data_IF_477635772961
#
_entry.id   IF_477635772961
#
_cell.length_a   1.000
_cell.length_b   1.000
_cell.length_c   1.000
_cell.angle_alpha   90.00
_cell.angle_beta   90.00
_cell.angle_gamma   90.00
#
_symmetry.space_group_name_H-M   'P 1'
#
loop_
_entity.id
_entity.type
_entity.pdbx_description
1 polymer ?
#
# COMPACT_ATOMS: atom_id res chain seq x y z
N UNK A 1 7.87 -18.07 -6.28
CA UNK A 1 6.73 -18.15 -7.17
C UNK A 1 5.46 -18.70 -7.05
N UNK A 2 4.55 -17.96 -6.17
CA UNK A 2 3.74 -18.99 -5.89
C UNK A 2 2.00 -18.35 -6.41
N UNK A 3 1.27 -19.41 -7.26
CA UNK A 3 0.04 -19.30 -7.58
C UNK A 3 -1.02 -19.52 -6.63
N UNK A 4 -2.01 -18.62 -6.81
CA UNK A 4 -3.45 -19.01 -6.18
C UNK A 4 -4.53 -19.13 -7.08
N UNK A 5 -4.46 -20.58 -7.59
CA UNK A 5 -5.28 -20.57 -8.34
C UNK A 5 -6.70 -21.55 -7.53
N UNK A 6 -8.28 -21.02 -7.61
CA UNK A 6 -9.10 -21.62 -7.34
C UNK A 6 -10.33 -22.15 -8.04
N UNK A 7 -11.69 -23.13 -7.75
CA UNK A 7 -12.48 -23.13 -8.56
C UNK A 7 -13.45 -22.51 -7.32
N UNK A 8 -14.09 -21.51 -8.41
CA UNK A 8 -15.52 -20.70 -7.27
C UNK A 8 -15.35 -19.68 -6.67
N UNK A 9 -14.07 -19.24 -6.80
CA UNK A 9 -13.52 -17.77 -6.79
C UNK A 9 -14.25 -16.54 -6.41
N UNK A 10 -15.15 -16.49 -6.62
CA UNK A 10 -16.49 -15.49 -7.01
C UNK A 10 -17.79 -15.72 -6.72
N UNK A 11 -18.38 -15.42 -5.83
CA UNK A 11 -19.89 -15.65 -5.51
C UNK A 11 -20.81 -15.38 -6.31
N UNK A 12 -21.01 -14.24 -6.84
CA UNK A 12 -21.75 -13.19 -7.92
C UNK A 12 -21.40 -13.89 -8.76
N UNK A 13 -20.61 -14.71 -9.65
CA UNK A 13 -20.41 -15.60 -10.61
C UNK A 13 -20.90 -16.85 -11.07
N UNK A 14 -20.43 -17.63 -9.62
CA UNK A 14 -21.58 -19.23 -9.35
C UNK A 14 -22.40 -19.07 -10.06
N UNK A 15 -23.50 -17.88 -9.18
CA UNK A 15 -24.66 -17.37 -9.19
C UNK A 15 -25.59 -17.26 -10.85
N UNK A 16 -24.63 -16.43 -11.54
CA UNK A 16 -24.79 -15.98 -12.70
C UNK A 16 -24.49 -16.98 -13.60
N UNK A 17 -23.64 -18.18 -13.32
CA UNK A 17 -23.83 -19.18 -14.23
C UNK A 17 -24.80 -19.91 -14.37
N UNK A 18 -25.16 -20.58 -13.19
CA UNK A 18 -26.01 -21.42 -12.78
C UNK A 18 -27.25 -20.68 -13.22
N UNK A 19 -27.75 -19.78 -12.85
CA UNK A 19 -28.72 -18.67 -13.50
C UNK A 19 -28.72 -18.61 -15.28
N UNK A 20 -27.66 -18.78 -15.92
CA UNK A 20 -27.53 -19.06 -17.65
C UNK A 20 -27.33 -20.43 -17.72
N UNK A 21 -28.02 -21.56 -16.89
CA UNK A 21 -28.41 -22.81 -17.71
C UNK A 21 -27.31 -23.25 -17.80
N UNK A 22 -25.93 -23.25 -17.41
CA UNK A 22 -24.48 -23.55 -17.54
C UNK A 22 -24.10 -24.86 -16.62
N UNK A 23 -23.99 -25.81 -16.91
CA UNK A 23 -24.04 -27.04 -15.78
C UNK A 23 -23.03 -26.58 -14.61
N UNK A 24 -22.59 -27.25 -13.46
CA UNK A 24 -21.49 -26.86 -12.60
C UNK A 24 -20.07 -27.03 -13.56
N UNK A 25 -19.53 -26.32 -13.93
CA UNK A 25 -18.12 -26.37 -14.83
C UNK A 25 -17.02 -26.09 -13.90
N UNK A 26 -16.33 -27.02 -13.55
CA UNK A 26 -14.74 -26.60 -13.06
C UNK A 26 -13.87 -26.66 -13.68
N UNK A 27 -13.33 -24.92 -13.44
CA UNK A 27 -12.75 -24.48 -14.36
C UNK A 27 -11.50 -23.80 -12.69
N UNK A 28 -10.37 -23.83 -13.18
CA UNK A 28 -9.37 -23.09 -12.07
C UNK A 28 -8.94 -21.78 -12.57
N UNK A 29 -9.44 -21.17 -11.87
CA UNK A 29 -9.31 -19.90 -12.17
C UNK A 29 -8.49 -19.00 -11.22
N UNK A 30 -7.65 -17.94 -11.71
CA UNK A 30 -6.98 -16.92 -10.82
C UNK A 30 -7.71 -16.72 -9.53
N UNK A 31 -7.24 -15.88 -8.00
CA UNK A 31 -7.65 -15.80 -7.04
C UNK A 31 -7.86 -14.42 -7.02
N UNK A 32 -8.76 -13.64 -6.97
CA UNK A 32 -8.82 -12.26 -7.06
C UNK A 32 -7.47 -11.15 -5.45
N UNK A 33 -6.83 -12.29 -5.37
CA UNK A 33 -5.38 -11.99 -4.27
C UNK A 33 -4.61 -12.43 -5.16
N UNK A 34 -4.57 -13.41 -6.33
CA UNK A 34 -3.19 -13.83 -6.90
C UNK A 34 -2.61 -12.59 -7.31
N UNK A 35 -1.38 -12.40 -6.61
CA UNK A 35 -0.26 -11.83 -7.21
C UNK A 35 0.82 -12.50 -7.74
N UNK A 36 1.54 -11.99 -8.72
CA UNK A 36 2.37 -13.79 -9.76
C UNK A 36 3.86 -13.20 -9.16
N UNK A 37 3.58 -11.93 -8.84
CA UNK A 37 5.68 -11.40 -9.02
C UNK A 37 5.25 -10.14 -7.30
N UNK A 38 6.03 -10.89 -6.47
CA UNK A 38 6.11 -9.80 -5.44
C UNK A 38 7.85 -10.12 -4.50
N UNK A 39 7.98 -8.93 -4.79
CA UNK A 39 9.44 -8.39 -4.18
C UNK A 39 9.47 -7.63 -3.14
N UNK A 40 10.28 -8.52 -2.35
CA UNK A 40 10.33 -7.72 -1.08
C UNK A 40 12.22 -6.90 -0.83
N UNK A 41 12.77 -6.47 -0.71
CA UNK A 41 14.30 -6.19 -0.12
C UNK A 41 14.21 -5.25 1.04
N UNK A 42 14.76 -5.66 1.87
CA UNK A 42 15.10 -4.90 3.36
C UNK A 42 16.39 -5.17 3.49
N UNK A 43 17.45 -3.33 3.61
CA UNK A 43 18.35 -2.81 4.34
C UNK A 43 18.30 -2.77 5.46
N UNK A 44 19.22 -2.78 6.08
CA UNK A 44 19.13 -2.20 7.54
C UNK A 44 20.36 -2.23 7.92
N UNK A 45 20.88 -0.73 8.11
CA UNK A 45 22.27 -0.37 9.05
C UNK A 45 22.44 -0.01 10.26
N UNK A 46 23.16 -0.15 10.95
CA UNK A 46 23.01 0.28 12.44
C UNK A 46 24.66 0.69 12.72
N UNK A 47 25.05 2.25 13.26
CA UNK A 47 26.25 2.40 13.54
C UNK A 47 26.37 1.78 14.83
N UNK A 48 27.61 1.41 15.35
CA UNK A 48 27.92 1.17 16.70
C UNK A 48 27.91 2.57 17.66
N UNK A 49 27.96 2.05 18.74
CA UNK A 49 27.90 3.20 19.61
C UNK A 49 27.96 2.79 21.51
N UNK A 50 27.74 3.83 22.07
CA UNK A 50 28.36 3.94 23.76
C UNK A 50 27.04 3.12 24.26
N UNK A 51 25.42 3.45 23.65
CA UNK A 51 24.67 2.41 23.75
C UNK A 51 24.65 1.22 23.18
N UNK A 52 24.96 1.01 22.63
CA UNK A 52 24.94 -0.34 21.74
C UNK A 52 26.00 -1.46 22.29
N UNK A 53 27.32 -0.81 22.73
CA UNK A 53 28.58 -1.73 23.22
C UNK A 53 29.52 -2.02 22.11
N UNK A 54 28.99 -1.77 20.40
CA UNK A 54 30.22 -2.07 19.27
C UNK A 54 31.01 -0.51 19.32
N UNK A 55 32.04 -0.58 18.61
CA UNK A 55 32.61 0.24 18.31
C UNK A 55 31.94 0.85 17.15
N UNK A 56 32.46 2.22 17.00
CA UNK A 56 31.71 3.19 16.34
C UNK A 56 32.85 3.46 15.10
N UNK A 57 31.71 3.35 13.97
CA UNK A 57 32.86 3.13 12.71
C UNK A 57 32.13 4.72 11.60
N UNK A 58 31.67 4.96 12.20
CA UNK A 58 31.10 6.27 11.33
C UNK A 58 31.56 7.63 11.35
N UNK A 59 30.63 8.65 10.76
CA UNK A 59 31.60 10.46 10.32
C UNK A 59 31.86 10.60 12.01
N UNK A 60 32.34 11.71 11.90
CA UNK A 60 33.38 12.29 13.40
C UNK A 60 32.78 13.60 12.84
N UNK A 61 32.50 14.72 13.82
CA UNK A 61 32.37 16.27 13.39
C UNK A 61 32.91 16.79 14.72
N UNK A 62 34.42 16.65 15.12
CA UNK A 62 34.54 17.66 15.95
C UNK A 62 34.69 17.16 17.28
N UNK A 63 35.25 15.81 16.71
CA UNK A 63 35.81 14.30 17.99
C UNK A 63 34.21 14.07 18.75
N UNK A 64 32.73 14.38 17.97
CA UNK A 64 31.59 13.70 18.12
C UNK A 64 31.15 13.25 17.04
N UNK A 65 30.79 11.60 17.78
CA UNK A 65 30.61 10.38 17.30
C UNK A 65 28.83 10.77 16.80
N UNK A 66 28.44 11.34 15.79
CA UNK A 66 27.33 12.30 15.39
C UNK A 66 26.26 11.10 15.32
N UNK A 67 26.16 10.30 14.68
CA UNK A 67 25.96 9.26 13.92
C UNK A 67 25.89 7.67 15.21
N UNK A 68 26.72 8.08 16.66
CA UNK A 68 26.67 6.69 17.01
C UNK A 68 25.15 6.42 17.38
N UNK A 69 25.07 5.15 17.72
CA UNK A 69 24.14 4.33 18.34
C UNK A 69 22.56 4.74 16.99
N UNK A 70 22.78 5.53 16.10
CA UNK A 70 22.01 5.25 14.92
C UNK A 70 21.53 4.16 13.87
N UNK A 71 20.24 4.10 13.57
CA UNK A 71 19.40 2.88 12.95
C UNK A 71 19.18 3.96 11.38
N UNK A 72 19.65 3.17 10.48
CA UNK A 72 18.09 3.48 9.31
C UNK A 72 17.94 1.97 8.67
N UNK A 73 16.85 1.83 8.43
CA UNK A 73 16.28 0.66 8.22
C UNK A 73 15.35 0.82 6.83
N UNK A 74 15.75 0.68 5.26
CA UNK A 74 14.76 0.77 4.18
C UNK A 74 14.42 -0.13 3.37
N UNK A 75 12.87 -0.55 3.33
CA UNK A 75 11.92 -1.39 3.14
C UNK A 75 11.52 -1.46 1.54
N UNK A 76 11.49 -1.93 0.62
CA UNK A 76 10.94 -1.75 -0.57
C UNK A 76 10.48 -2.90 -1.04
N UNK A 77 9.04 -2.76 -0.94
CA UNK A 77 8.71 -3.82 -1.89
C UNK A 77 8.04 -3.37 -3.08
N UNK A 78 7.79 -4.24 -4.25
CA UNK A 78 7.32 -4.14 -5.13
C UNK A 78 6.45 -5.64 -5.70
N UNK A 79 5.30 -5.31 -6.80
CA UNK A 79 4.47 -6.35 -6.50
C UNK A 79 4.02 -6.33 -7.95
N UNK A 80 3.82 -7.31 -8.37
CA UNK A 80 2.60 -7.09 -9.87
C UNK A 80 0.85 -7.14 -9.61
N UNK A 81 0.09 -6.23 -10.34
CA UNK A 81 -1.21 -6.24 -9.85
C UNK A 81 -2.28 -7.52 -9.97
N UNK A 82 -2.79 -7.47 -8.78
CA UNK A 82 -3.87 -8.16 -8.95
C UNK A 82 -4.82 -8.22 -9.70
N UNK A 83 -5.31 -9.40 -9.98
CA UNK A 83 -6.58 -9.58 -11.28
C UNK A 83 -7.64 -9.43 -11.26
N UNK A 84 -8.80 -8.71 -12.02
CA UNK A 84 -9.89 -8.22 -11.96
C UNK A 84 -10.50 -8.55 -12.91
N UNK A 85 -12.08 -8.51 -12.97
CA UNK A 85 -12.90 -9.05 -14.19
C UNK A 85 -13.28 -8.18 -14.80
N UNK A 86 -12.50 -7.62 -16.12
CA UNK A 86 -12.91 -7.20 -16.61
C UNK A 86 -14.31 -6.89 -17.72
N UNK A 87 -15.09 -5.89 -17.35
CA UNK A 87 -16.51 -6.00 -18.22
C UNK A 87 -16.86 -5.19 -19.06
N UNK A 88 -17.61 -5.54 -19.94
CA UNK A 88 -18.34 -4.67 -20.90
C UNK A 88 -19.28 -3.57 -21.12
N UNK A 89 -18.78 -2.41 -21.25
CA UNK A 89 -19.67 -1.49 -20.09
C UNK A 89 -21.38 -1.69 -20.85
N UNK A 90 -21.84 -1.70 -22.48
CA UNK A 90 -23.07 -2.03 -22.66
C UNK A 90 -23.78 -2.92 -22.29
N UNK A 91 -23.64 -3.99 -21.39
CA UNK A 91 -24.46 -5.63 -21.55
C UNK A 91 -23.52 -6.26 -19.76
N UNK A 92 -22.59 -5.67 -19.47
CA UNK A 92 -22.10 -6.04 -18.45
C UNK A 92 -21.30 -7.21 -18.59
N UNK A 93 -21.18 -8.00 -19.57
CA UNK A 93 -20.56 -9.12 -19.70
C UNK A 93 -19.27 -9.29 -19.20
N UNK A 94 -18.86 -10.36 -19.23
CA UNK A 94 -17.25 -10.60 -18.52
C UNK A 94 -16.41 -10.84 -19.84
N UNK A 95 -15.59 -9.97 -20.16
CA UNK A 95 -14.68 -9.49 -20.86
C UNK A 95 -13.21 -10.70 -20.99
N UNK A 96 -12.89 -11.83 -21.78
CA UNK A 96 -12.39 -12.55 -21.11
C UNK A 96 -12.54 -13.31 -20.53
N UNK A 97 -11.44 -14.35 -19.54
CA UNK A 97 -11.87 -15.36 -18.63
C UNK A 97 -12.22 -14.39 -17.02
N UNK A 98 -12.56 -15.14 -16.01
CA UNK A 98 -12.70 -14.81 -14.83
C UNK A 98 -10.99 -13.93 -14.07
N UNK A 99 -11.22 -12.78 -13.69
CA UNK A 99 -9.59 -12.66 -13.40
C UNK A 99 -8.96 -12.64 -14.08
N UNK A 100 -9.30 -12.59 -15.76
CA UNK A 100 -7.85 -12.43 -16.97
C UNK A 100 -7.17 -11.14 -17.05
N UNK A 101 -7.67 -10.01 -16.38
CA UNK A 101 -7.32 -8.56 -16.50
C UNK A 101 -6.18 -8.57 -15.23
N UNK A 102 -5.50 -7.83 -15.35
CA UNK A 102 -4.12 -7.05 -14.14
C UNK A 102 -4.49 -6.39 -13.94
N UNK A 103 -4.53 -5.31 -12.59
CA UNK A 103 -4.31 -4.16 -12.11
C UNK A 103 -2.82 -3.73 -12.22
N UNK A 104 -2.12 -2.50 -12.47
CA UNK A 104 -0.84 -1.86 -12.89
C UNK A 104 0.41 -2.47 -11.38
N UNK A 105 1.55 -2.71 -11.70
CA UNK A 105 2.36 -2.84 -10.83
C UNK A 105 1.89 -1.67 -9.74
N UNK A 106 2.65 -2.13 -8.54
CA UNK A 106 2.61 -1.51 -6.98
C UNK A 106 3.80 -1.39 -6.16
N UNK A 107 4.20 -0.08 -6.18
CA UNK A 107 5.72 -0.38 -5.52
C UNK A 107 5.79 0.67 -4.29
N UNK A 108 5.80 0.06 -3.28
CA UNK A 108 6.29 1.00 -1.93
C UNK A 108 7.70 1.43 -1.30
N UNK A 109 7.98 2.03 -1.15
CA UNK A 109 9.35 2.71 -0.48
C UNK A 109 8.83 3.34 0.90
N UNK A 110 9.64 2.15 2.45
CA UNK A 110 9.72 2.64 3.29
C UNK A 110 11.12 2.84 4.08
N UNK A 111 10.98 4.05 4.60
CA UNK A 111 12.48 4.35 5.47
C UNK A 111 11.94 4.63 6.81
N UNK A 112 13.12 4.10 7.75
CA UNK A 112 13.13 4.29 9.30
C UNK A 112 14.26 4.79 9.54
N UNK A 113 14.27 5.74 10.29
CA UNK A 113 15.56 5.99 10.73
C UNK A 113 15.77 6.29 12.20
N UNK A 114 16.59 5.55 13.22
CA UNK A 114 16.18 5.90 14.34
C UNK A 114 17.39 6.26 15.34
N UNK A 115 17.35 6.27 16.05
CA UNK A 115 18.63 6.90 17.63
C UNK A 115 18.51 6.14 19.00
N UNK A 116 19.40 5.47 19.06
CA UNK A 116 19.13 5.42 20.67
C UNK A 116 20.29 5.84 22.04
N UNK A 117 19.79 6.47 22.41
CA UNK A 117 20.28 7.52 23.81
C UNK A 117 19.94 6.89 25.20
N UNK A 118 21.10 6.56 25.99
CA UNK A 118 21.51 6.22 27.05
C UNK A 118 21.34 7.35 28.25
N UNK A 119 20.44 7.92 29.19
CA UNK A 119 20.93 9.00 30.44
C UNK A 119 21.00 8.06 31.59
N UNK A 120 21.62 8.97 32.27
CA UNK A 120 21.35 8.27 33.79
C UNK A 120 20.99 8.98 34.95
N UNK A 121 19.11 8.47 35.42
CA UNK A 121 18.59 8.91 36.30
C UNK A 121 18.94 8.78 37.90
N UNK A 122 19.38 9.73 38.62
CA UNK A 122 19.73 9.21 39.96
C UNK A 122 20.99 9.94 40.69
N UNK A 123 20.52 10.59 41.29
CA UNK A 123 21.90 10.83 42.48
C UNK A 123 21.27 12.23 43.45
N UNK A 124 20.34 11.87 44.21
CA UNK A 124 20.63 13.21 45.66
C UNK A 124 19.56 12.31 46.78
N UNK A 125 19.95 11.28 47.13
CA UNK A 125 19.30 10.51 47.91
C UNK A 125 20.42 8.70 48.43
N UNK A 126 19.92 9.24 49.70
CA UNK A 126 21.01 7.94 50.44
C UNK A 126 21.42 6.74 50.31
N UNK A 127 20.55 6.44 48.95
CA UNK A 127 20.91 4.64 48.36
C UNK A 127 21.38 5.17 46.71
N UNK A 128 22.94 5.26 46.46
CA UNK A 128 23.30 6.21 45.45
C UNK A 128 23.16 5.48 44.53
N UNK A 129 21.96 3.99 43.90
CA UNK A 129 21.88 3.60 42.69
C UNK A 129 21.64 4.26 41.45
N UNK A 130 22.87 4.66 40.41
CA UNK A 130 22.12 5.78 39.29
C UNK A 130 21.28 4.25 38.46
N UNK A 131 20.00 4.94 38.33
CA UNK A 131 19.09 4.19 36.94
C UNK A 131 19.61 4.48 35.50
N UNK A 132 19.96 3.57 34.43
CA UNK A 132 20.21 3.53 33.42
C UNK A 132 18.55 3.69 32.60
N UNK A 133 18.45 4.61 31.85
CA UNK A 133 17.00 4.99 31.17
C UNK A 133 18.16 5.18 29.35
N UNK A 134 17.11 4.00 28.67
CA UNK A 134 17.12 4.32 27.28
C UNK A 134 15.74 5.05 27.01
N UNK A 135 16.35 6.03 25.58
CA UNK A 135 15.15 6.48 24.67
C UNK A 135 15.35 6.09 23.32
N UNK A 136 14.68 5.83 22.68
CA UNK A 136 14.46 5.08 20.95
C UNK A 136 13.94 6.57 20.61
N UNK A 137 14.82 7.53 19.42
CA UNK A 137 13.91 8.57 19.20
C UNK A 137 13.76 7.71 17.46
N UNK A 138 13.02 7.98 16.75
CA UNK A 138 12.54 7.40 15.59
C UNK A 138 11.18 8.36 14.66
N UNK A 139 11.93 7.96 13.59
CA UNK A 139 11.59 9.08 12.25
C UNK A 139 11.23 7.56 11.50
N UNK A 140 10.15 6.96 10.93
CA UNK A 140 9.50 6.13 9.93
C UNK A 140 8.67 7.08 8.99
N UNK A 141 9.26 6.87 7.51
CA UNK A 141 8.53 7.78 6.65
C UNK A 141 8.00 6.12 5.97
N UNK A 142 6.84 6.27 5.38
CA UNK A 142 5.84 5.12 4.96
C UNK A 142 5.66 5.72 3.08
N UNK A 143 5.86 5.46 2.29
CA UNK A 143 5.67 5.31 0.93
C UNK A 143 6.13 6.93 0.30
N UNK A 144 8.29 6.90 0.70
CA UNK A 144 8.40 7.49 0.32
C UNK A 144 8.83 8.71 -1.14
N UNK A 145 7.81 7.49 -1.87
CA UNK A 145 7.76 7.71 -3.10
C UNK A 145 6.48 8.60 -3.75
N UNK A 146 5.79 8.90 -2.65
CA UNK A 146 4.37 9.13 -2.79
C UNK A 146 3.42 8.44 -4.01
N UNK A 147 4.32 7.45 -4.43
CA UNK A 147 3.26 6.85 -5.01
C UNK A 147 2.11 6.30 -5.26
N UNK A 148 1.39 6.82 -5.91
CA UNK A 148 -0.60 5.86 -6.25
C UNK A 148 -0.46 4.67 -6.66
N UNK A 149 -0.38 4.00 -5.47
CA UNK A 149 -0.67 2.37 -5.88
C UNK A 149 -2.14 2.25 -6.12
N UNK A 150 -2.17 1.20 -7.22
CA UNK A 150 -3.59 1.36 -7.83
C UNK A 150 -3.96 -0.22 -6.55
N UNK A 151 -5.34 0.30 -5.98
CA UNK A 151 -5.75 -0.99 -5.27
C UNK A 151 -6.96 -1.53 -5.79
N UNK A 152 -7.76 -0.92 -6.61
CA UNK A 152 -8.92 -1.42 -7.12
C UNK A 152 -9.44 -0.54 -8.60
N UNK A 153 -10.15 -1.11 -9.07
CA UNK A 153 -10.01 -0.31 -11.03
C UNK A 153 -11.85 -0.67 -10.63
N UNK A 154 -12.02 0.22 -11.39
CA UNK A 154 -14.10 -0.27 -12.69
C UNK A 154 -13.51 -1.22 -13.40
N UNK A 155 -14.87 -2.04 -13.79
CA UNK A 155 -14.15 -2.91 -14.48
C UNK A 155 -14.70 -3.11 -15.72
N UNK A 156 -15.38 -1.72 -16.19
CA UNK A 156 -15.39 -1.47 -17.27
C UNK A 156 -14.21 -1.08 -18.00
N UNK A 157 -13.26 0.18 -17.82
CA UNK A 157 -12.10 0.85 -17.93
C UNK A 157 -11.09 0.41 -17.77
N UNK A 158 -11.18 -0.39 -16.75
CA UNK A 158 -10.14 -1.08 -16.25
C UNK A 158 -8.99 0.68 -15.15
N UNK A 159 -9.90 1.52 -15.19
CA UNK A 159 -8.93 2.93 -14.61
C UNK A 159 -9.46 2.72 -12.98
N UNK A 160 -8.83 3.32 -11.79
CA UNK A 160 -8.91 3.86 -10.56
C UNK A 160 -9.78 5.09 -10.70
N UNK A 161 -10.25 5.96 -11.29
CA UNK A 161 -10.55 7.08 -11.29
C UNK A 161 -11.76 7.24 -12.24
N UNK A 162 -12.06 6.52 -13.57
CA UNK A 162 -12.37 6.87 -14.53
C UNK A 162 -13.74 5.22 -14.52
N UNK A 163 -15.08 5.29 -14.36
CA UNK A 163 -15.82 4.43 -14.38
C UNK A 163 -16.05 3.96 -16.08
N UNK A 164 -15.91 5.14 -16.94
CA UNK A 164 -16.38 5.18 -18.36
C UNK A 164 -17.84 5.78 -18.69
N UNK A 165 -18.74 5.92 -17.89
CA UNK A 165 -20.03 6.22 -17.71
C UNK A 165 -20.15 7.56 -18.21
N UNK A 166 -19.09 8.90 -18.03
CA UNK A 166 -19.54 10.15 -18.49
C UNK A 166 -18.63 9.94 -20.05
N UNK A 167 -18.06 9.56 -20.69
CA UNK A 167 -17.50 9.20 -21.68
C UNK A 167 -18.42 8.12 -22.45
N UNK A 168 -19.14 7.18 -22.46
CA UNK A 168 -20.23 6.41 -23.16
C UNK A 168 -20.94 6.93 -24.11
N UNK A 169 -21.23 6.60 -25.26
CA UNK A 169 -21.62 7.45 -26.37
C UNK A 169 -23.32 6.86 -25.82
N UNK A 170 -24.00 5.94 -25.33
CA UNK A 170 -25.43 5.75 -25.35
C UNK A 170 -25.74 6.53 -23.49
N UNK A 171 -24.95 7.32 -22.75
CA UNK A 171 -24.99 7.93 -21.90
C UNK A 171 -25.26 9.44 -22.04
N UNK A 172 -24.87 10.18 -23.36
CA UNK A 172 -24.40 11.58 -23.79
C UNK A 172 -25.93 11.78 -23.74
N UNK A 173 -26.71 11.65 -24.02
CA UNK A 173 -28.10 12.01 -24.38
C UNK A 173 -28.58 11.89 -22.89
N UNK A 174 -28.58 11.23 -21.96
CA UNK A 174 -29.06 11.51 -20.69
C UNK A 174 -28.46 12.50 -19.73
N UNK A 175 -27.16 12.39 -20.05
CA UNK A 175 -25.83 13.78 -19.84
C UNK A 175 -26.65 15.41 -19.99
N UNK A 176 -26.46 15.18 -21.59
CA UNK A 176 -27.05 16.30 -22.34
C UNK A 176 -28.31 17.05 -21.83
N UNK A 177 -29.66 16.09 -21.46
CA UNK A 177 -31.00 16.00 -20.72
C UNK A 177 -30.93 16.93 -19.48
N UNK A 178 -29.74 16.74 -18.84
CA UNK A 178 -29.39 17.06 -17.16
C UNK A 178 -29.59 18.86 -17.50
N UNK A 179 -30.27 19.15 -15.98
CA UNK A 179 -30.50 21.10 -15.94
C UNK A 179 -29.49 21.33 -16.22
N UNK A 180 -28.35 20.70 -15.88
CA UNK A 180 -26.73 21.31 -15.94
C UNK A 180 -25.90 20.55 -16.32
N UNK A 181 -25.47 20.66 -17.65
CA UNK A 181 -24.55 19.25 -17.94
C UNK A 181 -22.96 19.72 -17.12
N UNK A 182 -22.49 20.22 -17.12
CA UNK A 182 -21.07 21.03 -16.56
C UNK A 182 -21.65 20.42 -15.09
N UNK A 183 -22.58 21.03 -14.44
CA UNK A 183 -22.60 20.71 -12.57
C UNK A 183 -22.31 19.04 -12.73
N UNK A 184 -23.56 18.53 -13.68
CA UNK A 184 -23.51 16.82 -13.50
C UNK A 184 -22.61 16.16 -13.53
N UNK A 185 -21.49 16.65 -14.19
CA UNK A 185 -20.46 15.53 -14.99
C UNK A 185 -19.50 16.07 -13.70
N UNK A 186 -19.49 17.01 -13.34
CA UNK A 186 -18.56 17.78 -12.09
C UNK A 186 -18.89 16.41 -10.77
N UNK A 187 -20.23 16.82 -10.34
CA UNK A 187 -20.50 15.72 -9.13
C UNK A 187 -20.39 14.24 -9.53
N UNK A 188 -21.23 13.62 -10.78
CA UNK A 188 -20.29 12.97 -11.33
C UNK A 188 -18.82 11.77 -11.26
N UNK A 189 -17.76 12.87 -11.63
CA UNK A 189 -16.45 12.55 -11.37
C UNK A 189 -16.19 12.77 -9.94
N UNK A 190 -16.30 13.67 -9.34
CA UNK A 190 -16.35 13.29 -7.59
C UNK A 190 -16.63 11.95 -7.16
N UNK A 191 -18.14 11.85 -7.29
CA UNK A 191 -18.85 10.25 -7.16
C UNK A 191 -18.35 9.19 -7.55
N UNK A 192 -17.43 8.97 -8.64
CA UNK A 192 -16.81 7.75 -9.10
C UNK A 192 -15.26 8.01 -8.40
N UNK A 193 -14.82 9.18 -7.99
CA UNK A 193 -13.54 8.90 -7.56
C UNK A 193 -13.24 8.69 -6.04
N UNK A 194 -13.17 7.38 -5.93
CA UNK A 194 -12.91 6.54 -4.77
C UNK A 194 -11.75 6.44 -4.19
N UNK A 195 -11.10 7.13 -3.02
CA UNK A 195 -9.75 7.23 -2.41
C UNK A 195 -9.12 5.43 -2.17
N UNK A 196 -10.25 4.64 -2.25
CA UNK A 196 -9.90 3.51 -1.54
C UNK A 196 -9.53 2.63 -2.85
N UNK A 197 -9.46 2.89 -3.96
CA UNK A 197 -8.63 2.87 -5.00
C UNK A 197 -7.38 2.89 -5.06
N UNK A 198 -7.06 3.46 -4.38
CA UNK A 198 -5.47 4.05 -4.13
C UNK A 198 -4.70 3.61 -3.26
N UNK A 199 -3.78 3.03 -2.94
CA UNK A 199 -2.66 3.51 -1.60
C UNK A 199 -2.71 4.27 -0.46
N UNK A 200 -2.85 4.28 0.54
CA UNK A 200 -2.12 5.79 1.70
C UNK A 200 -1.19 6.37 0.55
N UNK A 201 -0.71 8.06 0.71
CA UNK A 201 -0.12 8.36 0.68
C UNK A 201 1.18 8.87 1.41
N UNK A 202 1.85 9.29 0.98
CA UNK A 202 3.21 9.49 2.22
C UNK A 202 2.66 9.81 3.34
N UNK A 203 3.66 9.09 4.16
CA UNK A 203 2.96 9.54 5.90
C UNK A 203 4.23 9.42 6.87
N UNK A 204 4.55 10.64 7.29
CA UNK A 204 5.60 10.89 8.15
C UNK A 204 5.36 10.45 9.65
N UNK A 205 5.77 9.53 10.29
CA UNK A 205 5.71 9.48 11.93
C UNK A 205 6.90 9.87 12.59
N UNK A 206 6.53 10.56 13.63
CA UNK A 206 8.02 10.57 14.70
C UNK A 206 7.66 10.05 15.96
N UNK A 207 8.03 9.56 16.91
CA UNK A 207 8.17 9.11 18.02
C UNK A 207 9.28 8.50 18.73
N UNK A 208 8.59 8.55 20.17
CA UNK A 208 10.37 8.47 21.14
C UNK A 208 9.59 7.06 21.70
N UNK A 209 10.64 6.55 22.37
CA UNK A 209 10.01 5.10 23.33
C UNK A 209 11.23 5.22 24.57
N UNK A 210 10.76 4.82 25.95
CA UNK A 210 11.42 5.31 26.58
C UNK A 210 11.24 3.58 27.57
N UNK A 211 12.83 3.24 27.73
CA UNK A 211 12.41 1.92 28.28
C UNK A 211 12.95 2.28 30.01
N UNK A 212 12.83 1.63 30.86
CA UNK A 212 13.17 1.99 32.22
C UNK A 212 13.68 0.75 33.10
#
# INVERSE_FOLDING_TARGET
MQFANGSGSDPNTAANLINQGFGNIRFTNPLNFDQRHQIQAAVDYRFGGKVSGRPYTGPKIREIDILADAGASLVVQAGSGKPYNKRDIRNDYLIGSINGSRMPWSNTINIRFDKDMKFQIGGKGDDGDKKDVYLNVYFDISNILNTANVRGVHSWTGNPDDDGYLHHADSQTAIENQYDEAAYRNYYAMYINYPWNYSRPRTILMGAMINF
#
